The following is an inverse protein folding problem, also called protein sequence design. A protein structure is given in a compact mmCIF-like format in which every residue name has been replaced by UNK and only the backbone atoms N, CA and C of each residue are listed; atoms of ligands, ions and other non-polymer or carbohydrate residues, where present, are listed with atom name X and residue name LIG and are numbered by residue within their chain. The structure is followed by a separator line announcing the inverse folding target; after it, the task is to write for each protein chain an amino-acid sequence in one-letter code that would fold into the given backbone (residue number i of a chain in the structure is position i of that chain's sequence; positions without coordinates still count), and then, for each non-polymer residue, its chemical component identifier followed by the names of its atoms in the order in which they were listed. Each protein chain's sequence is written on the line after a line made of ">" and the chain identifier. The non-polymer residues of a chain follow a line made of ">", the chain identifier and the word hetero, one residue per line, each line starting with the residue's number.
data_IF_061940556626
#
_entry.id   IF_061940556626
#
_cell.length_a   1.000
_cell.length_b   1.000
_cell.length_c   1.000
_cell.angle_alpha   90.00
_cell.angle_beta   90.00
_cell.angle_gamma   90.00
#
_symmetry.space_group_name_H-M   'P 1'
#
loop_
_entity.id
_entity.type
_entity.pdbx_description
1 polymer ?
#
# COMPACT_ATOMS: atom_id res chain seq x y z
N UNK A 1 -5.42 -24.65 5.47
CA UNK A 1 -5.82 -23.12 5.62
C UNK A 1 -4.72 -22.71 4.65
N UNK A 2 -4.19 -21.97 3.43
CA UNK A 2 -3.87 -21.71 3.14
C UNK A 2 -2.70 -20.24 3.62
N UNK A 3 -2.22 -19.88 4.09
CA UNK A 3 -1.31 -18.43 4.65
C UNK A 3 -2.12 -17.44 3.60
N UNK A 4 -2.19 -16.36 4.77
CA UNK A 4 -2.66 -14.81 4.19
C UNK A 4 -2.15 -14.39 3.14
N UNK A 5 -2.07 -14.02 2.26
CA UNK A 5 -1.28 -12.79 1.29
C UNK A 5 -0.88 -11.91 2.35
N UNK A 6 -0.22 -11.35 2.13
CA UNK A 6 0.69 -10.28 3.09
C UNK A 6 0.72 -9.08 1.82
N UNK A 7 0.19 -7.98 2.43
CA UNK A 7 0.70 -6.87 1.23
C UNK A 7 1.02 -5.71 2.18
N UNK A 8 2.19 -4.90 1.65
CA UNK A 8 2.93 -3.90 2.58
C UNK A 8 2.17 -2.37 1.45
N UNK A 9 2.04 -1.24 1.95
CA UNK A 9 1.36 0.00 1.39
C UNK A 9 2.41 0.79 1.57
N UNK A 10 3.17 1.35 1.18
CA UNK A 10 4.38 2.31 1.51
C UNK A 10 3.50 3.65 1.34
N UNK A 11 3.41 4.54 2.02
CA UNK A 11 2.77 5.86 2.23
C UNK A 11 1.40 6.04 3.28
N UNK A 12 1.03 7.21 3.48
CA UNK A 12 -0.29 7.20 4.02
C UNK A 12 -1.04 8.59 3.11
N UNK A 13 -1.03 8.55 2.19
CA UNK A 13 -1.62 9.36 1.43
C UNK A 13 -3.33 8.81 1.08
N UNK A 14 -3.72 9.40 0.22
CA UNK A 14 -5.40 9.20 -0.65
C UNK A 14 -5.23 7.77 -0.78
N UNK A 15 -4.52 7.46 -1.69
CA UNK A 15 -4.30 6.39 -2.68
C UNK A 15 -4.12 4.67 -1.33
N UNK A 16 -3.35 5.02 -0.69
CA UNK A 16 -2.73 4.18 0.44
C UNK A 16 -3.60 4.05 1.48
N UNK A 17 -4.88 5.15 2.01
CA UNK A 17 -5.80 4.67 2.38
C UNK A 17 -6.86 4.34 1.71
N UNK A 18 -7.18 4.58 0.39
CA UNK A 18 -8.04 3.51 -0.33
C UNK A 18 -7.51 2.19 -0.85
N UNK A 19 -6.42 2.14 -0.23
CA UNK A 19 -6.32 0.35 -0.90
C UNK A 19 -6.10 -0.34 0.57
N UNK A 20 -6.01 0.30 1.75
CA UNK A 20 -6.28 -0.15 3.12
C UNK A 20 -7.58 -0.67 2.90
N UNK A 21 -8.37 0.31 2.95
CA UNK A 21 -9.90 -0.15 3.10
C UNK A 21 -10.20 -1.42 2.03
N UNK A 22 -9.50 -1.27 0.94
CA UNK A 22 -10.24 -1.82 -0.68
C UNK A 22 -9.37 -3.92 0.38
N UNK A 23 -8.54 -3.76 0.77
CA UNK A 23 -7.71 -5.16 1.17
C UNK A 23 -8.30 -5.36 2.37
N UNK A 24 -9.09 -4.97 3.28
CA UNK A 24 -9.23 -4.90 4.30
C UNK A 24 -10.82 -5.81 4.32
N UNK A 25 -11.59 -5.57 2.88
CA UNK A 25 -12.29 -6.60 2.64
C UNK A 25 -12.22 -8.10 2.14
N UNK A 26 -10.89 -7.87 2.00
CA UNK A 26 -10.69 -9.51 2.00
C UNK A 26 -10.19 -10.42 2.70
N UNK A 27 -11.04 -11.73 3.42
CA UNK A 27 -10.39 -12.55 4.71
C UNK A 27 -9.11 -13.09 4.74
N UNK A 28 -8.39 -13.32 3.23
CA UNK A 28 -7.21 -14.07 3.03
C UNK A 28 -6.20 -12.99 2.86
N UNK A 29 -6.20 -11.72 3.07
CA UNK A 29 -5.25 -10.78 3.27
C UNK A 29 -4.44 -9.62 4.41
N UNK A 30 -3.79 -9.76 4.86
CA UNK A 30 -2.75 -8.99 5.81
C UNK A 30 -2.70 -7.86 5.37
N UNK A 31 -2.90 -6.81 5.66
CA UNK A 31 -2.76 -5.01 5.17
C UNK A 31 -1.54 -4.69 6.15
N UNK A 32 -0.61 -4.21 5.80
CA UNK A 32 0.72 -3.85 6.13
C UNK A 32 1.27 -2.36 5.52
N UNK A 33 1.13 -1.30 6.58
CA UNK A 33 1.36 0.34 5.92
C UNK A 33 2.63 0.55 6.66
N UNK A 34 3.62 0.51 5.39
CA UNK A 34 5.02 1.57 6.22
C UNK A 34 4.99 3.15 5.86
N UNK A 35 5.45 3.76 6.76
CA UNK A 35 5.57 5.90 6.23
C UNK A 35 6.73 5.99 7.18
N UNK A 36 7.44 6.93 6.29
CA UNK A 36 8.49 7.69 7.00
C UNK A 36 8.07 8.64 8.08
N UNK A 37 7.37 9.23 7.93
CA UNK A 37 6.60 9.92 9.13
C UNK A 37 6.14 9.20 10.18
N UNK A 38 7.05 9.55 11.64
CA UNK A 38 6.98 8.72 12.15
C UNK A 38 5.24 9.23 13.11
N UNK A 39 4.90 10.37 13.36
CA UNK A 39 3.67 11.00 14.20
C UNK A 39 2.63 10.64 12.96
N UNK A 40 2.49 10.48 12.15
CA UNK A 40 1.37 9.58 11.23
C UNK A 40 1.27 7.95 11.46
N UNK A 41 2.22 7.16 11.52
CA UNK A 41 2.35 6.16 12.01
C UNK A 41 1.73 6.11 13.21
N UNK A 42 2.36 6.83 14.28
CA UNK A 42 1.80 7.03 16.02
C UNK A 42 -0.03 7.07 16.24
N UNK A 43 0.17 8.06 15.29
CA UNK A 43 -1.58 8.66 14.91
C UNK A 43 -2.51 7.46 15.09
N UNK A 44 -1.70 6.59 13.29
CA UNK A 44 -2.59 5.81 12.96
C UNK A 44 -2.83 4.56 13.58
N UNK A 45 -1.48 3.63 14.12
CA UNK A 45 -1.66 2.94 15.24
C UNK A 45 -2.27 4.09 16.57
N UNK A 46 -2.61 4.66 16.90
CA UNK A 46 -3.47 4.73 18.30
C UNK A 46 -4.99 4.99 17.55
N UNK A 47 -5.55 5.36 16.25
CA UNK A 47 -6.85 5.08 16.33
C UNK A 47 -7.25 3.98 15.79
N UNK A 48 -6.26 2.95 15.31
CA UNK A 48 -6.37 1.52 15.07
C UNK A 48 -6.64 0.64 16.65
N UNK A 49 -5.84 1.01 17.57
CA UNK A 49 -5.85 0.76 18.80
C UNK A 49 -7.36 1.01 19.83
N UNK A 50 -8.03 2.08 19.16
CA UNK A 50 -8.73 2.58 19.48
C UNK A 50 -10.63 1.83 19.21
N UNK A 51 -10.26 0.90 17.96
CA UNK A 51 -11.56 1.07 17.28
C UNK A 51 -11.91 1.78 16.50
N UNK A 52 -10.91 3.12 15.63
CA UNK A 52 -12.02 4.19 15.38
C UNK A 52 -11.12 4.35 13.97
N UNK A 53 -11.13 2.92 13.11
CA UNK A 53 -10.80 2.71 12.23
C UNK A 53 -11.76 2.33 11.23
N UNK A 54 -12.24 3.46 10.12
CA UNK A 54 -13.50 2.91 9.77
C UNK A 54 -13.38 3.72 8.47
N UNK A 55 -12.86 2.68 7.34
CA UNK A 55 -12.51 2.74 5.94
C UNK A 55 -13.86 3.21 4.56
N UNK A 56 -14.57 4.08 5.30
CA UNK A 56 -16.30 4.65 4.54
C UNK A 56 -15.83 4.00 3.34
N UNK A 57 -15.34 3.48 1.75
CA UNK A 57 -15.76 3.17 0.70
C UNK A 57 -16.74 4.26 -0.08
N UNK A 58 -17.22 4.96 -0.65
CA UNK A 58 -18.03 5.78 -1.40
C UNK A 58 -18.38 5.00 -2.37
N UNK A 59 -19.07 4.47 -3.08
CA UNK A 59 -19.03 4.51 -4.77
C UNK A 59 -20.11 5.58 -5.29
N UNK A 60 -19.91 5.49 -6.81
CA UNK A 60 -20.61 5.94 -7.26
C UNK A 60 -22.31 6.04 -7.05
N UNK A 61 -23.24 4.61 -6.68
CA UNK A 61 -24.21 4.72 -6.91
C UNK A 61 -25.04 4.51 -5.44
N UNK A 62 -24.06 3.80 -4.15
CA UNK A 62 -24.19 4.48 -2.56
C UNK A 62 -22.70 3.94 -2.41
N UNK A 63 -23.03 4.40 -1.14
CA UNK A 63 -21.65 4.67 0.25
C UNK A 63 -21.60 3.20 0.68
N UNK A 64 -20.45 2.53 0.51
CA UNK A 64 -20.26 1.20 1.20
C UNK A 64 -19.49 1.79 2.34
N UNK A 65 -20.32 1.45 3.60
CA UNK A 65 -19.19 1.81 5.06
C UNK A 65 -18.73 0.27 4.87
N UNK A 66 -17.70 -0.04 4.75
CA UNK A 66 -16.45 -0.88 5.08
C UNK A 66 -15.85 -0.51 6.64
N UNK A 67 -16.30 -1.18 7.79
CA UNK A 67 -15.55 -1.64 8.61
C UNK A 67 -14.31 -2.10 8.70
N UNK A 68 -13.25 -2.33 9.03
CA UNK A 68 -11.96 -3.22 8.77
C UNK A 68 -11.69 -4.33 9.25
N UNK A 69 -12.01 -5.68 8.82
CA UNK A 69 -12.11 -6.94 9.26
C UNK A 69 -10.94 -7.84 9.60
N UNK A 70 -9.99 -6.96 9.18
CA UNK A 70 -8.20 -7.80 9.06
C UNK A 70 -7.21 -6.84 10.18
N UNK A 71 -6.45 -8.03 10.56
CA UNK A 71 -5.16 -7.21 10.66
C UNK A 71 -4.51 -6.25 9.98
N UNK A 72 -4.37 -5.00 10.53
CA UNK A 72 -3.59 -3.65 9.97
C UNK A 72 -2.87 -3.25 11.28
N UNK A 73 -1.39 -3.63 10.38
CA UNK A 73 -0.10 -2.47 11.18
C UNK A 73 -0.01 -1.38 10.49
N UNK A 74 0.44 -0.58 11.35
CA UNK A 74 1.18 0.71 10.89
C UNK A 74 2.18 0.90 11.33
N UNK A 75 3.15 1.36 10.45
CA UNK A 75 4.26 1.64 11.51
C UNK A 75 5.74 2.27 10.42
N UNK A 76 6.61 3.40 11.20
CA UNK A 76 7.49 3.77 10.58
C UNK A 76 8.81 2.68 10.52
N UNK A 77 8.90 1.38 11.05
CA UNK A 77 9.77 0.56 11.07
C UNK A 77 10.03 -0.61 10.31
N UNK A 78 10.73 -0.23 9.18
CA UNK A 78 10.53 -1.35 8.04
C UNK A 78 10.39 -2.94 8.42
N UNK A 79 11.48 -2.94 8.91
CA UNK A 79 12.03 -4.51 9.63
C UNK A 79 10.66 -5.52 10.02
N UNK A 80 9.64 -4.73 10.78
CA UNK A 80 8.75 -5.59 11.19
C UNK A 80 7.56 -5.80 10.14
N UNK A 81 7.27 -4.89 9.02
CA UNK A 81 6.41 -5.16 7.91
C UNK A 81 7.05 -5.16 7.15
N UNK A 82 8.10 -5.69 6.42
CA UNK A 82 8.52 -5.81 5.20
C UNK A 82 8.78 -7.34 5.00
N UNK A 83 9.41 -7.89 6.27
CA UNK A 83 9.79 -9.19 6.31
C UNK A 83 8.21 -10.23 5.83
N UNK A 84 8.31 -11.57 4.88
CA UNK A 84 7.43 -12.11 4.35
C UNK A 84 6.40 -11.54 3.20
N UNK A 85 6.54 -10.21 3.14
CA UNK A 85 5.93 -9.97 1.96
C UNK A 85 5.32 -10.17 0.79
N UNK A 86 4.51 -10.37 0.86
CA UNK A 86 4.27 -10.94 -1.06
C UNK A 86 4.55 -9.85 -2.07
N UNK A 87 3.96 -8.80 -1.83
CA UNK A 87 3.92 -7.65 -2.49
C UNK A 87 4.04 -6.52 -1.49
N UNK A 88 4.72 -5.43 -2.17
CA UNK A 88 5.22 -4.17 -1.87
C UNK A 88 4.42 -3.52 -2.63
N UNK A 89 3.88 -2.02 -2.47
CA UNK A 89 3.10 -1.42 -3.25
C UNK A 89 3.40 0.26 -2.97
N UNK A 90 3.92 0.80 -4.26
CA UNK A 90 4.55 2.08 -3.95
C UNK A 90 3.22 3.22 -4.33
N UNK A 91 2.51 3.57 -3.12
CA UNK A 91 1.24 4.60 -3.20
C UNK A 91 1.61 5.59 -2.85
N UNK A 92 2.92 6.29 -3.32
CA UNK A 92 3.27 7.36 -2.99
C UNK A 92 3.83 8.38 -4.03
N UNK A 93 3.70 9.32 -3.98
CA UNK A 93 4.58 10.46 -5.19
C UNK A 93 5.46 9.95 -5.71
N UNK A 94 6.17 10.33 -7.15
CA UNK A 94 7.38 9.16 -7.85
C UNK A 94 8.80 9.97 -7.16
N UNK A 95 8.88 10.82 -6.20
CA UNK A 95 10.06 11.43 -5.72
C UNK A 95 10.15 10.80 -4.58
N UNK A 96 9.60 10.50 -3.88
CA UNK A 96 9.65 9.26 -2.64
C UNK A 96 9.57 8.07 -3.12
N UNK A 97 9.66 7.41 -4.25
CA UNK A 97 10.47 6.08 -4.30
C UNK A 97 11.26 5.76 -4.01
N UNK A 98 12.51 5.98 -4.44
CA UNK A 98 14.16 6.29 -3.84
C UNK A 98 14.09 5.80 -2.98
N UNK A 99 13.50 6.88 -1.57
CA UNK A 99 13.53 6.33 -0.29
C UNK A 99 12.82 5.47 0.16
N UNK A 100 11.56 5.02 -0.28
CA UNK A 100 10.94 3.67 -0.20
C UNK A 100 11.70 2.91 0.13
N UNK A 101 12.13 2.68 -1.46
CA UNK A 101 12.77 1.05 -2.04
C UNK A 101 13.71 0.71 -1.26
N UNK A 102 14.73 1.69 -0.95
CA UNK A 102 16.48 1.63 -0.12
C UNK A 102 15.75 1.32 0.95
N UNK A 103 14.35 1.92 1.58
CA UNK A 103 14.10 1.73 3.35
C UNK A 103 13.68 -0.03 2.98
N UNK A 104 13.06 -0.41 2.50
CA UNK A 104 12.76 -2.10 2.11
C UNK A 104 13.64 -2.99 1.72
N UNK A 105 14.46 -2.57 0.93
CA UNK A 105 15.36 -2.97 0.82
C UNK A 105 15.91 -4.39 1.01
N UNK A 106 16.62 -4.08 2.14
CA UNK A 106 17.15 -5.17 3.24
C UNK A 106 16.48 -6.03 3.44
N UNK A 107 15.21 -6.26 3.45
CA UNK A 107 14.30 -6.84 4.36
C UNK A 107 13.00 -7.95 3.25
N UNK A 108 13.53 -7.10 1.97
CA UNK A 108 12.64 -8.34 0.49
C UNK A 108 13.06 -9.23 0.77
N UNK A 109 12.19 -10.25 0.43
CA UNK A 109 12.60 -11.65 0.27
C UNK A 109 12.10 -12.32 -1.37
N UNK A 110 12.85 -13.13 -1.44
CA UNK A 110 12.96 -13.90 -2.91
C UNK A 110 11.14 -14.02 -3.38
N UNK A 111 10.79 -13.82 -4.32
CA UNK A 111 9.07 -13.76 -5.03
C UNK A 111 8.26 -12.65 -4.58
N UNK A 112 9.25 -11.75 -3.87
CA UNK A 112 8.36 -10.21 -3.69
C UNK A 112 7.97 -9.76 -4.88
N UNK A 113 6.81 -9.04 -4.72
CA UNK A 113 6.41 -8.05 -6.29
C UNK A 113 6.59 -6.20 -5.43
N UNK A 114 6.92 -6.16 -6.56
CA UNK A 114 7.71 -4.63 -6.44
C UNK A 114 6.72 -3.68 -7.12
N UNK A 115 5.62 -3.23 -6.65
CA UNK A 115 4.38 -2.51 -7.34
C UNK A 115 4.14 -0.60 -7.03
N UNK A 116 4.49 -0.22 -8.28
CA UNK A 116 4.12 1.14 -8.51
C UNK A 116 2.87 1.60 -9.02
N UNK A 117 2.36 2.04 -7.85
CA UNK A 117 0.84 2.47 -8.41
C UNK A 117 0.69 4.61 -8.15
N UNK A 118 0.74 4.84 -8.53
CA UNK A 118 1.41 4.75 -9.82
C UNK A 118 3.30 4.80 -10.19
N UNK A 119 3.75 3.64 -10.83
CA UNK A 119 4.99 3.94 -10.62
C UNK A 119 6.16 5.39 -11.37
N UNK A 120 5.06 5.21 -12.42
CA UNK A 120 5.95 6.65 -13.74
C UNK A 120 6.75 6.03 -14.20
N UNK A 121 7.15 7.34 -15.13
CA UNK A 121 8.45 7.09 -16.30
C UNK A 121 9.65 6.15 -15.52
N UNK A 122 10.12 5.47 -15.40
CA UNK A 122 11.93 5.15 -14.86
C UNK A 122 11.66 4.03 -13.81
N UNK A 123 10.21 4.05 -13.47
CA UNK A 123 10.31 3.12 -12.19
C UNK A 123 11.00 2.04 -12.33
N UNK A 124 11.07 0.88 -13.25
CA UNK A 124 11.72 -0.43 -13.32
C UNK A 124 13.11 -0.10 -13.38
N UNK A 125 13.52 0.90 -13.78
CA UNK A 125 14.95 1.30 -13.92
C UNK A 125 15.63 1.81 -12.02
N UNK A 126 14.78 2.61 -11.84
CA UNK A 126 14.80 3.18 -10.19
C UNK A 126 15.01 1.88 -9.13
N UNK A 127 14.09 0.70 -9.34
CA UNK A 127 13.80 -0.46 -8.54
C UNK A 127 15.13 -1.26 -9.10
N UNK A 128 15.83 -1.36 -10.32
CA UNK A 128 16.91 -2.16 -10.41
C UNK A 128 17.91 -1.35 -10.10
N UNK A 129 18.49 -0.12 -9.42
CA UNK A 129 18.96 0.63 -8.86
C UNK A 129 18.75 0.34 -7.54
N UNK A 130 18.02 0.46 -6.86
CA UNK A 130 17.33 0.42 -5.19
C UNK A 130 18.13 -1.18 -4.81
N UNK A 131 17.66 -2.40 -5.55
CA UNK A 131 17.97 -3.62 -5.37
C UNK A 131 19.09 -4.27 -5.69
N UNK A 132 19.81 -3.53 -6.72
CA UNK A 132 20.97 -4.06 -7.67
C UNK A 132 20.72 -6.02 -7.90
N UNK A 133 21.18 -6.41 -7.39
CA UNK A 133 20.99 -7.87 -7.75
C UNK A 133 19.96 -8.75 -7.28
N UNK A 134 19.57 -8.52 -5.99
CA UNK A 134 18.43 -8.77 -5.83
C UNK A 134 16.94 -8.77 -6.42
N UNK A 135 16.96 -7.41 -7.31
CA UNK A 135 16.28 -7.72 -8.14
C UNK A 135 15.93 -9.12 -8.64
N UNK A 136 16.88 -10.08 -9.11
CA UNK A 136 16.48 -11.39 -9.90
C UNK A 136 16.48 -12.21 -9.26
N UNK A 137 15.44 -12.13 -8.32
CA UNK A 137 14.52 -12.85 -7.18
C UNK A 137 13.34 -11.96 -6.51
N UNK A 138 12.78 -10.83 -7.58
CA UNK A 138 12.33 -10.31 -7.40
C UNK A 138 11.07 -10.40 -8.85
N UNK A 139 9.44 -9.80 -8.42
CA UNK A 139 8.93 -9.30 -10.09
C UNK A 139 8.66 -7.94 -9.47
N UNK A 140 8.69 -7.06 -11.09
CA UNK A 140 8.41 -5.42 -11.02
C UNK A 140 7.32 -5.78 -11.20
N UNK A 141 6.42 -4.81 -11.11
CA UNK A 141 5.47 -3.91 -11.63
C UNK A 141 4.98 -2.79 -11.40
N UNK A 142 4.27 -2.26 -12.77
CA UNK A 142 4.22 -0.98 -12.78
C UNK A 142 2.63 -0.42 -13.59
N UNK A 143 1.85 0.15 -13.35
CA UNK A 143 0.90 0.87 -13.86
C UNK A 143 0.73 2.24 -14.03
N UNK A 144 -0.02 2.60 -15.12
CA UNK A 144 0.47 3.97 -15.63
C UNK A 144 -0.47 4.70 -14.46
N UNK A 145 -1.32 4.68 -13.98
CA UNK A 145 -2.10 5.08 -12.91
C UNK A 145 -2.47 4.74 -11.77
N UNK A 146 -3.23 5.71 -10.81
CA UNK A 146 -4.11 5.08 -9.90
C UNK A 146 -5.00 4.54 -10.24
N UNK A 147 -6.11 3.15 -9.60
CA UNK A 147 -7.33 2.98 -10.12
C UNK A 147 -8.30 3.57 -10.18
N UNK A 148 -8.65 4.78 -8.70
CA UNK A 148 -9.26 5.34 -8.02
C UNK A 148 -9.30 6.87 -8.22
N UNK A 149 -10.41 7.71 -8.54
CA UNK A 149 -10.30 9.12 -7.74
C UNK A 149 -10.61 8.98 -6.51
N UNK A 150 -9.94 9.18 -5.75
CA UNK A 150 -9.98 9.02 -4.09
C UNK A 150 -9.48 9.97 -3.28
N UNK A 151 -10.51 10.37 -2.19
CA UNK A 151 -10.14 11.74 -1.20
C UNK A 151 -9.79 11.24 -0.03
N UNK A 152 -9.17 11.50 0.80
CA UNK A 152 -8.93 11.42 2.59
C UNK A 152 -9.78 12.09 3.10
N UNK A 153 -10.53 12.21 3.88
CA UNK A 153 -11.69 12.68 4.23
C UNK A 153 -11.13 13.12 5.94
N UNK A 154 -10.73 11.68 6.56
CA UNK A 154 -9.98 11.81 7.80
C UNK A 154 -8.96 10.89 8.21
N UNK A 155 -8.23 11.31 8.72
CA UNK A 155 -6.54 10.46 8.63
C UNK A 155 -6.95 9.27 9.52
N UNK A 156 -6.64 8.21 8.90
CA UNK A 156 -6.43 7.00 9.94
C UNK A 156 -7.98 6.40 9.64
N UNK A 157 -9.09 7.28 9.49
CA UNK A 157 -10.44 6.41 9.07
C UNK A 157 -10.86 6.76 8.13
N UNK A 158 -11.40 7.91 7.54
CA UNK A 158 -12.56 7.50 6.76
C UNK A 158 -11.62 7.86 4.53
N UNK A 159 -11.99 7.65 4.23
CA UNK A 159 -11.33 7.99 2.78
C UNK A 159 -12.52 7.92 1.57
N UNK A 160 -12.99 9.02 0.69
CA UNK A 160 -13.93 9.01 -0.18
C UNK A 160 -13.41 8.41 -1.94
N UNK A 161 -13.97 7.04 -1.92
CA UNK A 161 -13.74 6.78 -3.73
C UNK A 161 -15.21 7.81 -4.20
N UNK A 162 -14.63 8.29 -5.13
CA UNK A 162 -15.65 8.73 -6.40
C UNK A 162 -15.85 8.34 -7.59
N UNK A 163 -14.99 7.44 -7.63
CA UNK A 163 -14.49 6.77 -8.99
C UNK A 163 -13.88 5.68 -9.36
N UNK A 164 -14.06 4.88 -10.09
CA UNK A 164 -13.09 3.90 -10.20
C UNK A 164 -12.93 3.73 -11.80
N UNK A 165 -12.16 3.48 -12.23
CA UNK A 165 -11.54 3.28 -13.77
C UNK A 165 -11.95 1.62 -13.99
N UNK A 166 -12.60 1.74 -15.40
CA UNK A 166 -13.33 0.65 -16.21
C UNK A 166 -11.95 -0.02 -16.76
N UNK A 167 -10.79 0.41 -16.69
CA UNK A 167 -9.44 0.16 -17.34
C UNK A 167 -8.13 0.79 -16.51
N UNK A 168 -7.14 -0.13 -16.04
CA UNK A 168 -6.00 0.08 -15.86
C UNK A 168 -5.09 -0.65 -16.99
N UNK A 169 -3.98 0.01 -17.38
CA UNK A 169 -2.95 -1.07 -18.00
C UNK A 169 -1.77 -0.82 -17.24
N UNK A 170 -1.22 -1.94 -16.98
CA UNK A 170 0.37 -2.03 -16.32
C UNK A 170 1.60 -2.74 -17.23
N UNK A 171 2.41 -3.10 -17.05
CA UNK A 171 4.00 -3.98 -17.29
C UNK A 171 4.47 -4.78 -16.00
N UNK A 172 4.62 -5.94 -16.79
CA UNK A 172 5.83 -7.04 -15.71
C UNK A 172 6.41 -7.05 -16.21
#
# INVERSE_FOLDING_TARGET
>A
MTAPIRVLICGTGNSAHALVGIFSLKTNVEVRVLTQNADKANQWETLIARGQHTVLVCGENEDLAVSMANPLIVTNGPETVVCGCDIIILAVPASLHWDYLTLVEPYIENGCIIMGLPGQCGFESEVGQALGKKLNSCIIMNFESLPWICRMVEFGKTVKITGTKAKLIGAV
#
